data_IF_342156989884
#
_entry.id   IF_342156989884
#
_cell.length_a   1.000
_cell.length_b   1.000
_cell.length_c   1.000
_cell.angle_alpha   90.00
_cell.angle_beta   90.00
_cell.angle_gamma   90.00
#
_symmetry.space_group_name_H-M   'P 1'
#
loop_
_entity.id
_entity.type
_entity.pdbx_description
1 polymer ?
#
# COMPACT_ATOMS: atom_id res chain seq x y z
N UNK A 1 4.02 -21.42 1.80
CA UNK A 1 4.81 -20.76 0.77
C UNK A 1 5.74 -21.20 0.54
N UNK A 2 6.56 -22.00 -1.32
CA UNK A 2 7.21 -22.50 -1.10
C UNK A 2 8.29 -21.08 -1.19
N UNK A 3 9.21 -21.08 -0.44
CA UNK A 3 10.28 -20.73 -0.73
C UNK A 3 11.78 -21.45 -1.66
N UNK A 4 11.60 -20.45 -3.02
CA UNK A 4 12.38 -20.81 -4.09
C UNK A 4 13.87 -20.25 -4.46
N UNK A 5 14.95 -20.65 -4.04
CA UNK A 5 16.03 -20.17 -4.24
C UNK A 5 16.30 -19.79 -5.74
N UNK A 6 15.55 -19.99 -6.44
CA UNK A 6 15.82 -19.90 -8.02
C UNK A 6 15.58 -18.45 -8.60
N UNK A 7 16.87 -18.02 -9.63
CA UNK A 7 16.59 -16.76 -10.19
C UNK A 7 14.73 -16.49 -11.00
N UNK A 8 14.10 -15.13 -10.97
CA UNK A 8 13.17 -15.56 -11.55
C UNK A 8 11.68 -16.72 -11.15
N UNK A 9 11.60 -16.52 -10.19
CA UNK A 9 10.60 -17.66 -9.53
C UNK A 9 9.26 -17.57 -9.59
N UNK A 10 9.04 -16.06 -10.05
CA UNK A 10 7.75 -15.94 -10.98
C UNK A 10 7.47 -15.21 -12.49
N UNK A 11 7.04 -15.94 -12.97
CA UNK A 11 6.83 -15.59 -14.25
C UNK A 11 5.61 -15.53 -14.80
N UNK A 12 4.69 -16.06 -14.21
CA UNK A 12 2.96 -15.04 -14.02
C UNK A 12 3.17 -14.30 -12.79
N UNK A 13 2.43 -12.83 -12.68
CA UNK A 13 1.72 -12.55 -11.57
C UNK A 13 0.61 -13.29 -10.63
N UNK A 14 1.55 -13.08 -9.83
CA UNK A 14 0.37 -14.09 -8.77
C UNK A 14 -0.55 -12.79 -7.89
N UNK A 15 -1.47 -12.48 -8.28
CA UNK A 15 -2.46 -11.84 -7.69
C UNK A 15 -3.07 -12.44 -6.39
N UNK A 16 -3.36 -12.03 -4.98
CA UNK A 16 -3.69 -11.93 -3.89
C UNK A 16 -4.27 -10.80 -3.17
N UNK A 17 -5.55 -11.56 -3.10
CA UNK A 17 -5.96 -10.10 -1.69
C UNK A 17 -6.36 -10.34 -0.51
N UNK A 18 -5.77 -9.38 -0.03
CA UNK A 18 -4.94 -9.07 1.62
C UNK A 18 -6.21 -7.54 2.27
N UNK A 19 -6.04 -8.16 3.19
CA UNK A 19 -6.54 -6.93 4.34
C UNK A 19 -5.57 -5.61 4.94
N UNK A 20 -5.75 -4.60 5.21
CA UNK A 20 -5.33 -3.93 5.82
C UNK A 20 -5.79 -4.01 7.64
N UNK A 21 -5.00 -3.57 8.48
CA UNK A 21 -5.16 -3.77 10.12
C UNK A 21 -6.58 -2.42 10.06
N UNK A 22 -7.02 -1.73 8.91
CA UNK A 22 -8.12 -1.17 9.23
C UNK A 22 -8.84 -1.67 8.55
N UNK A 23 -8.96 -2.77 8.14
CA UNK A 23 -10.15 -3.51 7.18
C UNK A 23 -10.05 -3.86 5.39
N UNK A 24 -9.41 -2.28 5.51
CA UNK A 24 -9.57 -2.27 3.62
C UNK A 24 -8.72 -3.67 2.88
N UNK A 25 -9.90 -3.64 2.20
CA UNK A 25 -9.62 -5.04 1.44
C UNK A 25 -8.47 -4.33 -0.26
N UNK A 26 -7.30 -4.53 -0.28
CA UNK A 26 -6.38 -4.59 -1.33
C UNK A 26 -6.29 -5.70 -2.12
N UNK A 27 -5.25 -5.72 -2.79
CA UNK A 27 -4.70 -6.70 -4.11
C UNK A 27 -3.69 -6.03 -4.10
N UNK A 28 -2.63 -7.67 -3.61
CA UNK A 28 -1.20 -7.38 -3.95
C UNK A 28 -0.54 -8.58 -4.89
N UNK A 29 -0.11 -7.66 -6.06
CA UNK A 29 0.57 -8.56 -7.05
C UNK A 29 2.00 -8.76 -7.66
N UNK A 30 2.17 -9.77 -7.57
CA UNK A 30 3.77 -10.40 -6.63
C UNK A 30 4.38 -10.30 -8.70
N UNK A 31 5.17 -9.72 -8.62
CA UNK A 31 6.15 -9.28 -9.68
C UNK A 31 7.49 -10.01 -10.13
N UNK A 32 7.85 -9.86 -11.23
CA UNK A 32 9.21 -11.02 -11.40
C UNK A 32 10.16 -9.97 -10.47
N UNK A 33 11.41 -10.82 -9.35
CA UNK A 33 11.88 -10.50 -8.71
C UNK A 33 13.49 -9.45 -9.79
N UNK A 34 13.36 -8.29 -9.57
CA UNK A 34 14.35 -7.27 -10.12
C UNK A 34 15.79 -8.13 -10.16
N UNK A 35 16.91 -8.21 -10.51
CA UNK A 35 18.11 -8.63 -10.69
C UNK A 35 19.46 -7.15 -10.90
N UNK A 36 20.05 -7.45 -10.36
CA UNK A 36 21.01 -6.11 -10.18
C UNK A 36 21.24 -5.50 -11.73
N UNK A 37 21.13 -6.63 -12.82
CA UNK A 37 21.69 -6.16 -13.88
C UNK A 37 20.50 -6.60 -15.08
N UNK A 38 19.47 -6.68 -14.99
CA UNK A 38 18.05 -6.64 -15.87
C UNK A 38 18.67 -6.44 -17.39
N UNK A 39 19.11 -7.19 -18.19
CA UNK A 39 19.13 -6.74 -19.85
C UNK A 39 18.36 -6.21 -20.16
N UNK A 40 18.15 -5.32 -21.25
CA UNK A 40 17.27 -4.69 -22.15
C UNK A 40 16.24 -5.64 -22.35
N UNK A 41 16.59 -6.85 -23.29
CA UNK A 41 15.66 -8.06 -23.92
C UNK A 41 14.94 -8.38 -22.61
N UNK A 42 15.31 -8.95 -21.66
CA UNK A 42 14.08 -8.62 -20.94
C UNK A 42 13.28 -7.73 -20.41
N UNK A 43 13.79 -6.91 -20.41
CA UNK A 43 12.97 -5.60 -20.17
C UNK A 43 11.93 -5.46 -20.90
N UNK A 44 12.07 -5.41 -21.70
CA UNK A 44 10.84 -5.40 -23.14
C UNK A 44 10.25 -7.59 -23.15
N UNK A 45 10.73 -8.33 -22.72
CA UNK A 45 10.09 -9.77 -21.96
C UNK A 45 8.92 -9.65 -21.52
N UNK A 46 9.60 -8.86 -20.06
CA UNK A 46 8.25 -8.89 -19.25
C UNK A 46 7.52 -7.28 -19.36
N UNK A 47 7.75 -6.92 -20.27
CA UNK A 47 6.74 -5.35 -20.53
C UNK A 47 4.99 -5.13 -20.11
N UNK A 48 4.32 -6.45 -20.22
CA UNK A 48 3.43 -7.08 -19.89
C UNK A 48 3.06 -6.94 -18.29
N UNK A 49 3.74 -8.17 -17.70
CA UNK A 49 4.19 -7.68 -16.15
C UNK A 49 4.61 -6.46 -15.76
N UNK A 50 5.60 -5.69 -15.92
CA UNK A 50 5.88 -4.36 -15.93
C UNK A 50 4.63 -3.37 -15.75
N UNK A 51 3.92 -3.24 -17.21
CA UNK A 51 2.76 -2.68 -17.42
C UNK A 51 1.86 -2.76 -15.67
N UNK A 52 1.48 -3.70 -15.10
CA UNK A 52 0.79 -3.91 -14.29
C UNK A 52 1.37 -2.94 -13.18
N UNK A 53 2.73 -3.01 -12.73
CA UNK A 53 3.72 -1.78 -11.88
C UNK A 53 3.20 -0.58 -12.28
N UNK A 54 3.01 0.45 -13.37
CA UNK A 54 2.50 1.77 -13.43
C UNK A 54 1.54 1.59 -13.41
N UNK A 55 0.28 0.56 -13.26
CA UNK A 55 -1.12 1.30 -13.13
C UNK A 55 -1.17 0.76 -11.57
N UNK A 56 -0.28 0.28 -10.77
CA UNK A 56 -0.43 -0.17 -9.16
C UNK A 56 -0.48 1.40 -8.86
N UNK A 57 -1.62 1.26 -7.23
CA UNK A 57 -1.51 2.66 -6.74
C UNK A 57 -0.70 2.68 -5.51
N UNK A 58 0.17 1.63 -5.29
CA UNK A 58 1.28 1.89 -4.35
C UNK A 58 2.41 0.62 -4.86
N UNK A 59 3.62 1.04 -4.99
CA UNK A 59 4.85 0.45 -5.08
C UNK A 59 5.05 -0.27 -3.35
N UNK A 60 5.18 -1.60 -3.33
CA UNK A 60 6.19 -2.37 -2.03
C UNK A 60 7.58 -2.48 -3.02
N UNK A 61 8.34 -1.94 -2.61
CA UNK A 61 10.07 -2.44 -3.07
C UNK A 61 10.43 -3.17 -1.84
N UNK A 62 10.48 -4.42 -1.54
CA UNK A 62 11.33 -5.38 -1.07
C UNK A 62 12.64 -5.78 -1.40
N UNK A 63 13.41 -4.85 -0.55
CA UNK A 63 14.57 -5.17 -0.50
C UNK A 63 15.79 -5.95 0.42
N UNK A 64 16.72 -6.46 -0.18
CA UNK A 64 17.25 -7.97 1.42
C UNK A 64 18.07 -6.95 2.10
N UNK A 65 18.08 -6.85 2.82
CA UNK A 65 18.47 -5.93 3.93
C UNK A 65 20.05 -6.99 4.47
N UNK A 66 20.10 -7.59 4.22
CA UNK A 66 21.62 -8.54 4.34
C UNK A 66 22.14 -8.81 2.95
N UNK A 67 22.19 -8.33 2.50
CA UNK A 67 23.05 -7.59 1.06
C UNK A 67 24.06 -6.98 1.27
N UNK A 68 25.03 -6.85 0.87
CA UNK A 68 26.13 -6.12 1.01
C UNK A 68 26.24 -4.88 0.30
N UNK A 69 25.40 -4.44 -0.43
CA UNK A 69 24.86 -2.86 -1.12
C UNK A 69 23.12 -2.86 -1.18
N UNK A 70 22.98 -2.64 -0.46
CA UNK A 70 20.85 -2.42 -0.37
C UNK A 70 20.51 -1.57 -1.11
N UNK A 71 21.54 -0.30 -0.82
CA UNK A 71 21.34 1.12 -1.73
C UNK A 71 21.24 0.89 -3.21
N UNK A 72 22.25 0.24 -2.88
CA UNK A 72 22.28 0.05 -4.95
C UNK A 72 21.64 -0.68 -5.39
N UNK A 73 20.76 -1.55 -4.81
CA UNK A 73 19.88 -2.26 -5.50
C UNK A 73 18.61 -1.61 -5.24
N UNK A 74 18.40 -0.52 -4.46
CA UNK A 74 17.19 0.08 -4.67
C UNK A 74 17.65 1.12 -5.77
N UNK A 75 18.79 1.92 -6.29
CA UNK A 75 18.59 2.82 -7.36
C UNK A 75 18.77 1.96 -8.63
N UNK A 76 19.19 0.41 -8.72
CA UNK A 76 18.91 0.16 -9.42
C UNK A 76 17.65 -0.45 -9.99
N UNK A 77 16.54 -0.95 -9.59
CA UNK A 77 15.08 -1.41 -9.54
C UNK A 77 14.77 0.33 -9.75
N UNK A 78 14.76 1.32 -9.01
CA UNK A 78 14.49 2.78 -9.58
C UNK A 78 14.74 3.03 -11.14
N UNK A 79 15.64 2.62 -11.26
CA UNK A 79 16.46 3.03 -12.60
C UNK A 79 15.28 2.16 -13.85
N UNK A 80 15.06 1.02 -13.71
CA UNK A 80 14.43 0.39 -14.30
C UNK A 80 12.55 0.80 -14.10
N UNK A 81 12.42 1.10 -12.74
CA UNK A 81 10.72 2.16 -12.26
C UNK A 81 10.66 3.52 -13.45
N UNK A 82 12.12 3.70 -13.89
CA UNK A 82 12.07 4.88 -14.88
C UNK A 82 11.51 4.63 -15.75
N UNK A 83 12.48 3.64 -16.73
CA UNK A 83 12.40 3.20 -18.15
C UNK A 83 11.18 2.30 -18.26
N UNK A 84 10.30 2.09 -17.61
CA UNK A 84 8.79 1.66 -17.53
C UNK A 84 7.58 2.82 -17.19
N UNK A 85 8.13 4.21 -16.94
CA UNK A 85 6.94 5.29 -16.85
C UNK A 85 6.63 5.02 -15.07
N UNK A 86 6.99 4.08 -13.95
CA UNK A 86 6.61 4.27 -13.07
C UNK A 86 6.93 5.11 -12.37
N UNK A 87 7.50 5.88 -12.32
CA UNK A 87 8.43 6.78 -11.08
C UNK A 87 7.58 7.64 -10.56
N UNK A 88 6.39 7.65 -11.09
CA UNK A 88 5.74 8.95 -10.32
C UNK A 88 4.58 7.86 -9.60
N UNK A 89 4.67 6.51 -9.10
CA UNK A 89 3.73 5.38 -8.42
C UNK A 89 4.51 5.47 -7.24
N UNK A 90 3.62 6.32 -6.16
CA UNK A 90 4.18 5.99 -4.65
C UNK A 90 4.90 4.65 -4.00
N UNK A 91 6.30 4.94 -3.40
CA UNK A 91 7.06 3.65 -3.59
C UNK A 91 7.36 3.59 -1.78
N UNK A 92 6.91 2.47 -1.31
CA UNK A 92 7.48 2.25 -0.04
C UNK A 92 8.44 1.09 0.21
N UNK A 93 9.62 1.56 0.60
CA UNK A 93 10.96 0.43 1.03
C UNK A 93 10.38 -0.53 2.33
N UNK A 94 10.39 -1.86 1.40
CA UNK A 94 10.52 -2.53 3.08
C UNK A 94 12.09 -3.67 2.76
N UNK A 95 12.35 -3.01 4.15
CA UNK A 95 14.03 -3.46 4.12
C UNK A 95 13.83 -5.22 4.98
N UNK A 96 13.72 -6.42 3.75
CA UNK A 96 13.55 -7.35 4.46
C UNK A 96 15.05 -8.31 4.83
N UNK A 97 14.77 -9.76 5.77
CA UNK A 97 15.49 -10.08 6.55
C UNK A 97 16.14 -9.32 7.24
N UNK A 98 15.56 -8.41 8.41
CA UNK A 98 16.10 -8.01 9.56
C UNK A 98 17.20 -9.05 10.29
N UNK A 99 16.47 -9.84 10.33
CA UNK A 99 16.89 -10.98 11.18
C UNK A 99 18.06 -11.37 10.90
N UNK A 100 18.64 -10.88 10.12
CA UNK A 100 20.17 -11.80 9.36
C UNK A 100 21.14 -10.64 8.67
N UNK A 101 20.70 -9.33 8.95
CA UNK A 101 20.56 -7.90 8.12
C UNK A 101 22.07 -7.08 9.10
N UNK A 102 22.84 -6.88 8.99
CA UNK A 102 23.66 -6.28 10.08
C UNK A 102 23.53 -4.80 10.04
N UNK A 103 22.63 -4.06 11.23
CA UNK A 103 21.96 -2.96 11.63
C UNK A 103 22.41 -2.08 11.44
N UNK A 104 23.84 -1.86 11.31
CA UNK A 104 24.69 -0.73 10.37
C UNK A 104 23.85 -0.56 8.97
N UNK A 105 24.03 -1.67 8.29
CA UNK A 105 23.39 -1.46 6.58
C UNK A 105 21.53 -0.74 6.85
N UNK A 106 21.16 -1.73 7.87
CA UNK A 106 20.38 -1.13 7.56
C UNK A 106 19.67 0.58 8.32
N UNK A 107 20.70 0.88 9.02
CA UNK A 107 20.76 2.40 9.75
C UNK A 107 21.22 3.11 8.38
N UNK A 108 22.30 2.63 7.43
CA UNK A 108 22.26 3.67 6.33
C UNK A 108 21.65 3.77 5.27
N UNK A 109 20.44 2.52 5.35
CA UNK A 109 19.10 2.66 4.24
C UNK A 109 18.14 3.67 5.06
N UNK A 110 17.67 3.73 6.14
CA UNK A 110 17.32 4.14 6.82
C UNK A 110 17.03 5.74 7.19
N UNK A 111 18.38 6.20 6.65
CA UNK A 111 19.43 7.41 6.80
C UNK A 111 18.51 8.04 5.29
N UNK A 112 18.65 7.21 4.15
CA UNK A 112 18.71 7.76 2.75
C UNK A 112 16.83 7.53 2.55
N UNK A 113 16.61 6.66 3.25
CA UNK A 113 14.92 6.40 2.80
C UNK A 113 14.16 6.17 4.32
N UNK A 114 13.69 7.65 4.94
CA UNK A 114 13.33 7.71 6.36
C UNK A 114 11.92 6.89 6.17
N UNK A 115 11.44 7.01 4.95
CA UNK A 115 10.20 6.20 5.32
C UNK A 115 10.16 4.39 5.12
N UNK A 116 11.44 3.89 4.89
CA UNK A 116 11.51 2.50 4.92
C UNK A 116 11.09 2.26 6.13
N UNK A 117 10.42 0.51 5.86
CA UNK A 117 9.87 -0.14 6.94
C UNK A 117 10.81 -1.03 7.45
N UNK A 118 11.33 -1.75 8.75
CA UNK A 118 12.60 -2.62 8.48
C UNK A 118 11.17 -4.45 8.76
N UNK A 119 11.64 -4.86 8.18
CA UNK A 119 10.66 -6.07 8.17
C UNK A 119 11.36 -7.45 8.02
N UNK A 120 10.93 -8.73 8.73
CA UNK A 120 11.42 -10.12 8.46
C UNK A 120 10.22 -11.17 8.20
N UNK A 121 10.39 -11.58 6.73
CA UNK A 121 9.13 -12.13 6.37
C UNK A 121 8.90 -13.59 7.09
N UNK A 122 10.56 -13.76 7.46
CA UNK A 122 10.48 -15.29 8.05
C UNK A 122 10.41 -15.24 9.73
N UNK A 123 10.38 -14.00 10.62
CA UNK A 123 10.08 -14.20 11.69
C UNK A 123 8.28 -13.33 12.15
N UNK A 124 8.21 -12.44 10.68
CA UNK A 124 6.90 -11.53 11.12
C UNK A 124 6.83 -10.27 11.62
N UNK A 125 8.51 -9.97 11.78
CA UNK A 125 9.07 -8.75 12.49
C UNK A 125 8.86 -7.88 11.82
N UNK A 126 7.93 -6.57 11.96
CA UNK A 126 7.60 -5.51 11.26
C UNK A 126 6.54 -5.58 9.61
N UNK A 127 5.65 -6.85 9.83
CA UNK A 127 4.84 -6.75 9.20
C UNK A 127 3.44 -5.61 9.38
N UNK A 128 2.94 -5.69 10.55
CA UNK A 128 1.63 -4.80 10.93
C UNK A 128 2.56 -3.59 10.52
N UNK A 129 3.92 -3.01 11.10
CA UNK A 129 3.78 -1.56 10.55
C UNK A 129 4.39 -1.45 9.01
N UNK A 130 4.62 -2.24 8.19
CA UNK A 130 4.61 -2.95 6.93
C UNK A 130 2.92 -2.21 6.03
N UNK A 131 1.85 -3.00 7.02
CA UNK A 131 0.80 -3.11 6.37
C UNK A 131 0.02 -1.33 6.64
N UNK A 132 0.33 -1.01 8.04
CA UNK A 132 0.15 0.28 8.49
C UNK A 132 0.65 1.60 7.40
N UNK A 133 1.67 1.23 7.07
CA UNK A 133 2.65 2.27 6.04
C UNK A 133 1.72 2.35 5.11
N UNK A 134 2.04 1.27 4.14
CA UNK A 134 0.38 0.98 3.21
C UNK A 134 -0.96 1.47 3.27
N UNK A 135 -1.28 0.91 4.23
CA UNK A 135 -2.77 1.82 4.67
C UNK A 135 -2.23 3.06 4.38
N UNK A 136 -1.70 4.05 5.10
CA UNK A 136 -1.53 5.59 4.94
C UNK A 136 -1.08 6.03 3.56
N UNK A 137 -0.40 5.33 3.14
CA UNK A 137 0.52 5.32 1.36
C UNK A 137 -0.82 5.20 0.53
N UNK A 138 -1.92 4.37 0.20
CA UNK A 138 -2.55 3.97 -0.40
C UNK A 138 -3.50 4.95 -0.70
N UNK A 139 -3.84 5.47 -2.04
CA UNK A 139 -4.89 6.25 -2.19
C UNK A 139 -6.36 6.33 -1.50
N UNK A 140 -7.32 7.41 -0.58
CA UNK A 140 -8.08 7.06 -0.18
C UNK A 140 -9.33 6.92 -1.10
N UNK A 141 -10.09 5.55 -1.45
CA UNK A 141 -10.90 5.88 -2.05
C UNK A 141 -12.35 6.14 -1.93
N UNK A 142 -12.63 7.46 -2.23
CA UNK A 142 -13.79 8.23 -1.84
C UNK A 142 -15.32 7.25 -1.88
N UNK A 143 -15.95 6.99 -1.12
CA UNK A 143 -17.47 6.39 -1.61
C UNK A 143 -18.05 7.42 -1.06
N UNK A 144 -19.00 7.69 -2.05
CA UNK A 144 -20.56 8.71 -2.60
C UNK A 144 -21.34 7.77 -1.50
N UNK A 145 -22.17 8.90 -0.57
CA UNK A 145 -22.98 8.41 0.32
C UNK A 145 -23.91 9.21 0.35
N UNK A 146 -25.52 8.88 0.80
CA UNK A 146 -26.61 9.93 0.95
C UNK A 146 -27.16 8.97 1.87
N UNK A 147 -26.74 9.69 3.28
CA UNK A 147 -27.71 8.91 4.80
C UNK A 147 -28.00 10.11 5.61
N UNK A 148 -28.88 9.58 6.70
CA UNK A 148 -29.47 10.06 7.72
C UNK A 148 -28.48 9.52 8.97
N UNK A 149 -27.82 10.88 9.29
CA UNK A 149 -27.08 10.32 10.66
C UNK A 149 -27.64 11.00 11.63
N UNK A 150 -27.52 10.00 12.95
CA UNK A 150 -28.53 10.29 13.71
C UNK A 150 -27.92 11.32 14.96
N UNK A 151 -28.60 11.85 15.42
CA UNK A 151 -27.92 13.20 16.37
C UNK A 151 -26.90 12.85 17.56
N UNK A 152 -27.02 11.26 18.36
CA UNK A 152 -26.70 10.40 18.99
C UNK A 152 -25.31 10.04 18.36
N UNK A 153 -25.23 10.21 16.90
CA UNK A 153 -23.69 10.04 16.03
C UNK A 153 -22.85 11.50 15.52
N UNK A 154 -23.04 12.64 16.54
CA UNK A 154 -22.59 13.63 16.24
C UNK A 154 -20.82 13.17 15.77
N UNK A 155 -20.60 11.81 16.32
CA UNK A 155 -18.99 11.82 16.15
C UNK A 155 -18.83 11.21 14.64
N UNK A 156 -19.74 10.67 13.93
CA UNK A 156 -19.15 10.30 12.61
C UNK A 156 -19.67 11.17 11.86
N UNK A 157 -20.67 12.31 12.01
CA UNK A 157 -20.67 13.69 11.25
C UNK A 157 -19.42 14.62 11.00
N UNK A 158 -18.62 14.45 12.22
CA UNK A 158 -17.40 15.28 12.31
C UNK A 158 -16.59 14.53 11.83
N UNK A 159 -16.40 12.88 11.75
CA UNK A 159 -15.43 12.32 10.79
C UNK A 159 -15.46 12.68 9.33
N UNK A 160 -16.82 12.27 9.04
CA UNK A 160 -17.30 12.69 7.84
C UNK A 160 -16.35 14.19 7.07
N UNK A 161 -16.70 14.98 7.80
CA UNK A 161 -16.10 16.35 6.99
C UNK A 161 -14.38 16.66 7.95
N UNK A 162 -13.33 15.44 8.60
CA UNK A 162 -11.95 15.67 8.85
C UNK A 162 -11.72 14.55 7.86
N UNK A 163 -12.69 13.76 7.55
CA UNK A 163 -11.65 12.49 6.65
C UNK A 163 -12.17 12.14 5.16
N UNK A 164 -13.35 12.85 4.55
CA UNK A 164 -13.89 13.20 3.25
C UNK A 164 -14.73 14.51 2.65
N UNK A 165 -14.88 14.65 1.70
CA UNK A 165 -15.96 15.56 1.26
C UNK A 165 -17.46 15.73 1.39
N UNK A 166 -17.68 16.47 2.11
CA UNK A 166 -18.88 16.97 2.79
C UNK A 166 -19.75 17.66 1.28
N UNK A 167 -20.40 17.28 0.92
CA UNK A 167 -21.08 17.76 -0.14
C UNK A 167 -22.32 18.73 0.32
N UNK A 168 -23.15 18.44 0.85
CA UNK A 168 -24.60 18.83 2.11
C UNK A 168 -24.77 18.02 3.19
N UNK A 169 -24.93 19.02 4.00
CA UNK A 169 -25.68 18.59 5.18
C UNK A 169 -27.06 19.25 5.63
N UNK A 170 -28.13 18.38 5.90
CA UNK A 170 -29.48 19.42 6.06
C UNK A 170 -30.01 18.81 7.57
N UNK A 171 -30.47 19.44 7.85
CA UNK A 171 -30.98 18.49 9.93
C UNK A 171 -32.73 18.56 9.56
N UNK A 172 -33.08 17.48 10.04
CA UNK A 172 -34.82 17.74 9.86
C UNK A 172 -34.96 16.69 11.11
N UNK A 173 -36.09 16.85 11.69
CA UNK A 173 -36.61 15.57 13.13
C UNK A 173 -35.84 14.61 12.94
N UNK A 174 -35.44 13.39 11.69
CA UNK A 174 -35.32 12.68 12.10
C UNK A 174 -33.38 11.97 12.05
N UNK A 175 -32.77 13.56 11.86
CA UNK A 175 -31.28 13.86 11.84
C UNK A 175 -30.55 14.57 11.09
N UNK A 176 -29.35 14.18 10.43
CA UNK A 176 -28.46 14.61 9.92
C UNK A 176 -28.58 13.84 8.55
N UNK A 177 -28.79 14.78 7.45
CA UNK A 177 -28.98 14.17 6.11
C UNK A 177 -27.64 14.69 5.58
N UNK A 178 -26.64 13.86 5.29
CA UNK A 178 -25.48 14.17 4.84
C UNK A 178 -25.32 12.96 3.24
N UNK A 179 -24.92 13.76 2.76
CA UNK A 179 -24.38 13.70 1.50
C UNK A 179 -22.78 13.87 1.23
N UNK A 180 -21.68 13.14 1.33
CA UNK A 180 -20.38 13.25 1.03
C UNK A 180 -20.05 12.28 0.43
N UNK A 181 -18.04 12.46 0.25
CA UNK A 181 -17.51 11.39 0.06
C UNK A 181 -16.81 11.05 1.03
N UNK A 182 -16.60 9.52 1.31
CA UNK A 182 -16.23 9.33 2.78
C UNK A 182 -15.17 7.99 1.96
N UNK A 183 -14.63 7.77 3.00
CA UNK A 183 -13.62 6.70 3.22
C UNK A 183 -14.59 5.22 3.02
N UNK A 184 -14.46 4.38 2.70
CA UNK A 184 -15.01 3.20 2.32
C UNK A 184 -15.26 2.73 4.05
N UNK A 185 -14.46 2.46 5.10
CA UNK A 185 -14.50 1.78 6.17
C UNK A 185 -15.79 3.10 6.96
N UNK A 186 -15.35 4.16 6.59
CA UNK A 186 -16.28 5.78 7.21
C UNK A 186 -17.74 4.84 7.06
N UNK A 187 -17.98 5.30 5.32
CA UNK A 187 -19.17 5.04 4.36
C UNK A 187 -20.11 3.53 5.35
N UNK A 188 -19.47 2.41 5.72
CA UNK A 188 -19.61 1.50 6.16
C UNK A 188 -20.51 1.70 7.63
N UNK A 189 -19.37 2.28 8.22
CA UNK A 189 -20.20 2.68 9.64
C UNK A 189 -21.29 3.83 9.91
N UNK A 190 -21.30 4.60 8.79
CA UNK A 190 -22.15 5.81 8.38
C UNK A 190 -23.64 5.19 8.18
N UNK A 191 -23.24 4.19 7.19
CA UNK A 191 -24.89 3.23 6.74
C UNK A 191 -25.38 2.51 8.01
N UNK A 192 -24.17 1.57 8.53
CA UNK A 192 -24.28 0.85 10.08
C UNK A 192 -25.45 1.77 10.79
N UNK A 193 -24.95 3.40 11.16
CA UNK A 193 -25.68 4.34 11.81
C UNK A 193 -27.15 4.38 11.78
N UNK A 194 -27.06 4.59 10.26
CA UNK A 194 -28.78 5.20 9.58
C UNK A 194 -29.80 4.26 9.27
N UNK A 195 -29.21 2.86 9.51
CA UNK A 195 -30.36 1.38 9.19
C UNK A 195 -30.51 1.37 10.55
N UNK A 196 -30.43 1.93 11.64
CA UNK A 196 -30.84 1.20 13.35
C UNK A 196 -31.88 2.25 13.68
N UNK A 197 -32.37 2.95 12.74
CA UNK A 197 -34.11 3.72 13.00
C UNK A 197 -35.37 3.18 12.36
#
# INVERSE_FOLDING_TARGET
VLVDDSLFATLDPTVRKARTPQGREITLSDTVGFVRHLPHQLVEAFRSTLEEVRDADLIVHVVDGSDEAPREQIAAVREVLGEIEARQVPEIIAINKADVADPEAIADVLRAEPHAVVVSAKSGTGIEELLAAIEADLPQSLIDIDVVVPYGRGDLLSRAYREGDVVSVDHDDAGSHLKARVPDGLAEELRTAATTH
#
